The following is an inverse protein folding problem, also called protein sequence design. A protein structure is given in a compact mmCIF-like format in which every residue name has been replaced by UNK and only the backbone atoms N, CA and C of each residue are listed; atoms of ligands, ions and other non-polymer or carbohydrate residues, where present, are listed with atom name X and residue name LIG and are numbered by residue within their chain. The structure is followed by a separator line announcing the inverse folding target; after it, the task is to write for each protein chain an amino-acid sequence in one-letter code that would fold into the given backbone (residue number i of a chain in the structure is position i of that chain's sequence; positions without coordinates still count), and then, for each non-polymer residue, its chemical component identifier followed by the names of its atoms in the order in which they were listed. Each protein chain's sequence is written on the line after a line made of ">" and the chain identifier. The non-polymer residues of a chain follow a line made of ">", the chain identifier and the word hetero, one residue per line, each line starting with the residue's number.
data_IF_310226205762
#
_entry.id   IF_310226205762
#
_cell.length_a   1.000
_cell.length_b   1.000
_cell.length_c   1.000
_cell.angle_alpha   90.00
_cell.angle_beta   90.00
_cell.angle_gamma   90.00
#
_symmetry.space_group_name_H-M   'P 1'
#
loop_
_entity.id
_entity.type
_entity.pdbx_description
1 polymer ?
#
# COMPACT_ATOMS: atom_id res chain seq x y z
N UNK A 1 39.80 -26.92 71.70
CA UNK A 1 40.90 -27.34 70.73
C UNK A 1 40.15 -27.64 69.62
N UNK A 2 40.81 -27.39 68.96
CA UNK A 2 40.59 -27.75 67.03
C UNK A 2 39.72 -26.61 66.70
N UNK A 3 40.31 -25.44 65.71
CA UNK A 3 39.73 -24.97 64.50
C UNK A 3 39.62 -25.45 63.54
N UNK A 4 38.63 -25.63 62.67
CA UNK A 4 38.66 -25.95 61.32
C UNK A 4 38.13 -24.75 60.42
N UNK A 5 38.58 -24.03 59.88
CA UNK A 5 38.31 -23.18 58.55
C UNK A 5 37.27 -23.77 57.66
N UNK A 6 36.60 -22.99 57.05
CA UNK A 6 35.53 -23.49 56.40
C UNK A 6 36.66 -22.74 54.59
N UNK A 7 36.66 -23.93 53.83
CA UNK A 7 36.80 -23.84 52.63
C UNK A 7 36.36 -22.69 51.53
N UNK A 8 36.64 -21.87 50.70
CA UNK A 8 36.31 -21.07 49.97
C UNK A 8 35.89 -21.55 48.87
N UNK A 9 34.52 -21.41 48.45
CA UNK A 9 33.73 -21.65 47.10
C UNK A 9 34.32 -20.72 46.09
N UNK A 10 35.06 -20.94 44.98
CA UNK A 10 35.42 -20.14 44.13
C UNK A 10 33.75 -20.10 42.99
N UNK A 11 33.39 -19.01 43.24
CA UNK A 11 32.03 -18.80 42.18
C UNK A 11 32.36 -18.54 40.91
N UNK A 12 32.13 -19.43 39.93
CA UNK A 12 32.58 -19.75 38.38
C UNK A 12 31.42 -18.52 38.08
N UNK A 13 31.75 -17.01 37.35
CA UNK A 13 31.12 -16.56 36.93
C UNK A 13 30.83 -16.97 35.52
N UNK A 14 29.92 -17.33 35.21
CA UNK A 14 29.54 -18.29 33.66
C UNK A 14 29.02 -17.05 32.63
N UNK A 15 29.74 -16.12 31.88
CA UNK A 15 29.13 -14.88 31.15
C UNK A 15 28.22 -16.18 30.35
N UNK A 16 27.06 -16.06 29.90
CA UNK A 16 26.49 -16.24 28.87
C UNK A 16 26.82 -15.06 28.15
N UNK A 17 27.54 -15.53 26.79
CA UNK A 17 27.37 -14.87 25.48
C UNK A 17 26.07 -15.10 24.91
N UNK A 18 24.87 -14.02 25.08
CA UNK A 18 23.79 -14.16 24.13
C UNK A 18 23.80 -13.70 22.90
N UNK A 19 24.45 -14.98 21.73
CA UNK A 19 24.19 -14.84 20.38
C UNK A 19 22.73 -13.99 20.03
N UNK A 20 22.89 -12.63 19.50
CA UNK A 20 21.73 -11.83 19.29
C UNK A 20 21.94 -12.33 17.61
N UNK A 21 20.24 -13.30 17.67
CA UNK A 21 20.10 -13.62 16.25
C UNK A 21 19.41 -12.25 15.24
N UNK A 22 20.37 -11.31 14.57
CA UNK A 22 19.78 -10.11 14.00
C UNK A 22 19.31 -11.08 12.98
N UNK A 23 18.05 -10.83 13.16
CA UNK A 23 16.73 -10.77 12.32
C UNK A 23 16.63 -10.42 10.95
N UNK A 24 17.18 -10.42 10.33
CA UNK A 24 17.30 -9.67 8.72
C UNK A 24 15.85 -9.93 8.44
N UNK A 25 15.11 -8.52 8.45
CA UNK A 25 14.12 -7.89 7.92
C UNK A 25 14.29 -8.22 6.55
N UNK A 26 13.10 -8.60 5.97
CA UNK A 26 12.83 -8.72 4.15
C UNK A 26 13.16 -7.62 3.92
N UNK A 27 13.60 -7.41 2.88
CA UNK A 27 13.73 -5.83 1.77
C UNK A 27 11.86 -5.52 2.00
N UNK A 28 12.06 -4.12 2.49
CA UNK A 28 10.99 -3.54 2.40
C UNK A 28 10.55 -3.55 0.76
N UNK A 29 9.36 -3.73 -0.32
CA UNK A 29 9.34 -3.98 -1.61
C UNK A 29 9.70 -2.13 -1.60
N UNK A 30 10.39 -2.36 -2.80
CA UNK A 30 10.87 -1.12 -3.56
C UNK A 30 9.55 -0.33 -3.96
N UNK A 31 9.25 0.76 -3.68
CA UNK A 31 8.84 1.53 -4.75
C UNK A 31 8.72 1.37 -6.04
N UNK A 32 6.55 1.28 -6.25
CA UNK A 32 6.31 0.95 -8.05
C UNK A 32 6.83 2.35 -8.40
N UNK A 33 8.00 1.96 -9.32
CA UNK A 33 8.14 3.00 -10.73
C UNK A 33 6.77 3.57 -11.21
N UNK A 34 7.35 4.66 -12.12
CA UNK A 34 5.89 5.33 -13.45
C UNK A 34 6.09 4.56 -14.53
N UNK A 35 7.41 4.04 -14.29
CA UNK A 35 7.15 2.87 -15.69
C UNK A 35 6.23 1.45 -15.40
N UNK A 36 6.77 0.90 -14.41
CA UNK A 36 6.02 0.06 -13.56
C UNK A 36 4.45 0.01 -13.58
N UNK A 37 3.99 1.19 -12.99
CA UNK A 37 2.90 1.76 -13.00
C UNK A 37 2.02 1.58 -14.36
N UNK A 38 2.61 2.16 -15.45
CA UNK A 38 2.10 2.30 -16.77
C UNK A 38 2.15 0.90 -16.66
N UNK A 39 2.85 0.08 -17.63
CA UNK A 39 3.06 -1.28 -17.96
C UNK A 39 1.94 -2.43 -17.48
N UNK A 40 1.95 -2.70 -16.00
CA UNK A 40 0.91 -3.38 -15.49
C UNK A 40 -0.40 -2.83 -15.14
N UNK A 41 -0.54 -1.40 -15.21
CA UNK A 41 -2.06 -1.26 -14.90
C UNK A 41 -2.89 -0.42 -15.70
N UNK A 42 -1.48 0.95 -16.29
CA UNK A 42 -2.48 1.80 -17.23
C UNK A 42 -2.30 1.48 -18.57
N UNK A 43 -1.28 0.65 -19.27
CA UNK A 43 -1.39 0.36 -20.63
C UNK A 43 -2.88 -0.07 -21.01
N UNK A 44 -3.13 -1.25 -20.82
CA UNK A 44 -4.49 -1.36 -20.84
C UNK A 44 -5.96 -0.84 -21.05
N UNK A 45 -5.84 0.45 -20.61
CA UNK A 45 -6.56 1.48 -19.91
C UNK A 45 -6.44 2.53 -21.34
N UNK A 46 -5.22 2.75 -21.47
CA UNK A 46 -4.77 3.41 -22.36
C UNK A 46 -5.03 3.02 -23.96
N UNK A 47 -4.86 1.70 -24.16
CA UNK A 47 -5.18 0.84 -25.23
C UNK A 47 -6.38 0.99 -25.83
N UNK A 48 -7.69 0.68 -24.87
CA UNK A 48 -9.15 0.72 -24.76
C UNK A 48 -9.67 2.36 -24.40
N UNK A 49 -9.04 3.29 -24.22
CA UNK A 49 -9.15 4.58 -24.00
C UNK A 49 -10.10 5.17 -23.22
N UNK A 50 -9.86 4.18 -22.04
CA UNK A 50 -10.67 4.17 -20.88
C UNK A 50 -9.70 5.19 -20.04
N UNK A 51 -10.53 6.26 -19.49
CA UNK A 51 -9.95 7.10 -18.45
C UNK A 51 -9.99 6.93 -16.84
N UNK A 52 -8.84 6.55 -16.48
CA UNK A 52 -7.83 6.39 -15.47
C UNK A 52 -8.52 7.27 -13.90
N UNK A 53 -8.25 8.59 -14.49
CA UNK A 53 -8.75 9.70 -13.57
C UNK A 53 -10.54 9.75 -13.22
N UNK A 54 -11.01 9.04 -14.34
CA UNK A 54 -12.97 8.84 -13.75
C UNK A 54 -13.00 7.67 -13.14
N UNK A 55 -12.24 6.97 -13.66
CA UNK A 55 -12.61 5.89 -12.74
C UNK A 55 -12.17 6.19 -11.55
N UNK A 56 -10.79 5.87 -11.38
CA UNK A 56 -10.31 6.38 -9.70
C UNK A 56 -11.48 7.33 -8.90
N UNK A 57 -12.15 8.56 -9.95
CA UNK A 57 -12.89 8.99 -8.86
C UNK A 57 -14.30 8.73 -8.40
N UNK A 58 -14.55 7.59 -9.72
CA UNK A 58 -15.81 6.61 -8.99
C UNK A 58 -15.57 5.93 -7.83
N UNK A 59 -14.20 5.31 -7.34
CA UNK A 59 -13.72 5.09 -6.48
C UNK A 59 -13.76 5.65 -5.26
N UNK A 60 -13.07 6.77 -5.52
CA UNK A 60 -13.22 7.90 -4.07
C UNK A 60 -14.80 8.57 -3.42
N UNK A 61 -15.82 8.20 -4.75
CA UNK A 61 -17.11 8.53 -4.23
C UNK A 61 -17.67 7.32 -3.40
N UNK A 62 -17.14 6.16 -3.81
CA UNK A 62 -18.10 5.21 -3.36
C UNK A 62 -17.40 4.65 -1.81
N UNK A 63 -15.83 5.14 -1.69
CA UNK A 63 -15.32 4.57 -0.62
C UNK A 63 -14.76 5.64 -0.05
N UNK A 64 -14.68 6.69 -0.24
CA UNK A 64 -14.28 8.21 0.70
C UNK A 64 -12.83 7.91 1.00
N UNK A 65 -12.25 6.55 1.53
CA UNK A 65 -10.40 6.64 2.10
C UNK A 65 -9.74 5.55 1.45
N UNK A 66 -8.89 6.09 1.14
CA UNK A 66 -7.56 5.49 0.13
C UNK A 66 -7.28 4.00 0.73
N UNK A 67 -7.89 3.47 1.97
CA UNK A 67 -7.87 2.29 2.08
C UNK A 67 -8.91 1.31 2.12
N UNK A 68 -10.09 1.66 2.00
CA UNK A 68 -11.22 1.41 1.39
C UNK A 68 -11.21 1.36 -0.12
N UNK A 69 -10.58 2.13 -1.19
CA UNK A 69 -10.36 2.05 -2.21
C UNK A 69 -9.43 0.72 -2.70
N UNK A 70 -8.39 0.93 -1.84
CA UNK A 70 -7.16 -0.06 -2.18
C UNK A 70 -7.54 -1.72 -1.65
N UNK A 71 -8.61 -2.05 -1.19
CA UNK A 71 -9.20 -3.33 -0.65
C UNK A 71 -10.39 -3.75 -2.03
N UNK A 72 -11.13 -2.86 -2.16
CA UNK A 72 -12.07 -2.54 -3.15
C UNK A 72 -11.16 -2.84 -4.31
N UNK A 73 -9.90 -2.29 -4.97
CA UNK A 73 -9.38 -2.71 -6.07
C UNK A 73 -8.70 -3.90 -6.10
N UNK A 74 -7.67 -4.36 -5.33
CA UNK A 74 -7.40 -5.20 -4.67
C UNK A 74 -8.32 -6.53 -5.40
N UNK A 75 -9.56 -7.21 -4.56
CA UNK A 75 -10.52 -7.93 -4.09
C UNK A 75 -11.04 -8.12 -6.20
N UNK A 76 -11.10 -6.59 -6.29
CA UNK A 76 -11.46 -6.76 -7.89
C UNK A 76 -10.78 -7.45 -8.93
N UNK A 77 -9.14 -7.38 -9.02
CA UNK A 77 -8.30 -7.08 -9.72
C UNK A 77 -7.71 -8.71 -9.77
N UNK A 78 -7.97 -9.59 -8.42
CA UNK A 78 -8.03 -10.71 -7.75
C UNK A 78 -9.07 -11.39 -8.60
N UNK A 79 -9.93 -10.98 -8.56
CA UNK A 79 -11.71 -11.42 -8.69
C UNK A 79 -12.43 -11.17 -9.42
N UNK A 80 -12.08 -10.58 -10.79
CA UNK A 80 -13.20 -9.59 -11.32
C UNK A 80 -14.14 -9.94 -11.43
N UNK A 81 -15.28 -9.61 -11.45
CA UNK A 81 -16.57 -9.94 -11.89
C UNK A 81 -17.26 -8.66 -11.85
N UNK A 82 -18.74 -8.27 -12.30
CA UNK A 82 -19.60 -7.42 -12.69
C UNK A 82 -19.84 -7.06 -11.24
N UNK A 83 -20.31 -7.72 -10.39
CA UNK A 83 -20.38 -7.06 -8.73
C UNK A 83 -19.52 -6.62 -7.88
N UNK A 84 -17.96 -6.85 -7.85
CA UNK A 84 -17.19 -6.12 -7.89
C UNK A 84 -16.45 -5.18 -8.38
N UNK A 85 -17.14 -4.74 -9.61
CA UNK A 85 -16.88 -3.73 -10.39
C UNK A 85 -17.39 -2.55 -10.03
N UNK A 86 -16.58 -1.11 -10.06
CA UNK A 86 -17.12 -0.12 -9.82
C UNK A 86 -18.02 0.89 -10.57
N UNK A 87 -17.56 0.20 -11.95
CA UNK A 87 -18.08 0.19 -12.85
C UNK A 87 -19.64 0.00 -13.19
N UNK A 88 -20.43 0.56 -13.86
CA UNK A 88 -22.41 0.58 -13.99
C UNK A 88 -22.31 -1.04 -15.09
N UNK A 89 -23.42 -1.80 -14.85
CA UNK A 89 -23.70 -2.70 -15.50
C UNK A 89 -23.64 -2.45 -17.45
N UNK A 90 -23.66 -1.15 -17.48
CA UNK A 90 -23.86 -1.08 -19.30
C UNK A 90 -22.26 -1.19 -19.68
N UNK A 91 -21.38 -1.16 -18.76
CA UNK A 91 -19.96 -0.78 -19.27
C UNK A 91 -19.69 -2.28 -20.13
N UNK A 92 -19.91 -3.35 -19.07
CA UNK A 92 -19.74 -4.49 -19.47
C UNK A 92 -20.44 -4.96 -20.99
N UNK A 93 -21.57 -4.34 -21.73
CA UNK A 93 -22.28 -4.39 -22.68
C UNK A 93 -21.06 -4.17 -24.22
N UNK A 94 -19.90 -2.95 -23.70
CA UNK A 94 -18.93 -2.81 -24.53
C UNK A 94 -17.95 -2.90 -24.36
N UNK A 95 -17.21 -3.36 -23.30
CA UNK A 95 -16.14 -3.70 -22.26
C UNK A 95 -16.01 -5.03 -21.80
N UNK A 96 -15.55 -6.39 -22.03
CA UNK A 96 -15.52 -7.31 -21.36
C UNK A 96 -14.77 -7.34 -19.78
N UNK A 97 -15.23 -8.22 -19.18
CA UNK A 97 -14.60 -8.41 -17.70
C UNK A 97 -13.34 -8.78 -18.12
N UNK A 98 -11.88 -8.14 -17.20
CA UNK A 98 -11.20 -8.38 -17.67
C UNK A 98 -10.32 -9.56 -16.95
N UNK A 99 -9.32 -9.96 -17.40
CA UNK A 99 -8.95 -11.34 -16.33
C UNK A 99 -8.49 -10.80 -15.17
N UNK A 100 -8.34 -12.15 -13.87
CA UNK A 100 -7.70 -11.62 -13.07
C UNK A 100 -5.90 -11.33 -13.16
N UNK A 101 -5.41 -10.37 -12.44
CA UNK A 101 -4.15 -9.37 -12.47
C UNK A 101 -3.64 -11.04 -11.94
N UNK A 102 -1.74 -10.79 -12.38
CA UNK A 102 -0.87 -12.21 -12.34
C UNK A 102 0.06 -11.98 -11.56
N UNK A 103 0.19 -10.60 -10.94
CA UNK A 103 0.66 -10.38 -9.88
C UNK A 103 0.86 -10.97 -8.66
N UNK A 104 2.14 -11.45 -8.14
CA UNK A 104 1.75 -11.54 -6.58
C UNK A 104 0.74 -10.85 -5.75
N UNK A 105 0.23 -11.16 -4.75
CA UNK A 105 -0.94 -10.48 -4.37
C UNK A 105 0.55 -9.22 -3.38
N UNK A 106 1.19 -9.08 -2.66
CA UNK A 106 2.49 -8.09 -2.39
C UNK A 106 2.62 -6.97 -3.88
N UNK A 107 2.58 -7.40 -4.65
CA UNK A 107 3.07 -6.71 -5.68
C UNK A 107 1.88 -5.67 -6.19
N UNK A 108 0.84 -6.86 -6.23
CA UNK A 108 -0.59 -6.54 -6.63
C UNK A 108 -1.23 -4.61 -5.47
N UNK A 109 -0.88 -5.14 -4.64
CA UNK A 109 -1.39 -4.13 -3.24
C UNK A 109 -0.08 -3.02 -3.58
N UNK A 110 1.41 -3.23 -3.67
CA UNK A 110 2.14 -2.02 -4.01
C UNK A 110 1.61 -1.12 -5.00
N UNK A 111 1.55 -2.22 -6.20
CA UNK A 111 1.10 -1.67 -7.64
C UNK A 111 -0.58 -0.42 -7.44
N UNK A 112 -1.29 -1.01 -6.74
CA UNK A 112 -2.60 -0.42 -6.00
C UNK A 112 -2.74 0.84 -5.47
N UNK A 113 -1.64 1.29 -4.38
CA UNK A 113 -1.28 1.79 -4.24
C UNK A 113 -0.02 3.02 -4.52
N UNK A 114 0.63 2.57 -5.47
CA UNK A 114 0.85 3.57 -6.46
C UNK A 114 0.18 4.56 -7.37
N UNK A 115 -0.82 3.24 -7.97
CA UNK A 115 -2.36 4.09 -8.83
C UNK A 115 -3.39 4.74 -7.98
N UNK A 116 -3.23 4.49 -6.65
CA UNK A 116 -4.15 5.75 -5.49
C UNK A 116 -3.32 6.90 -5.43
N UNK A 117 -2.02 6.68 -5.29
CA UNK A 117 -1.25 7.78 -5.36
C UNK A 117 -1.44 8.75 -6.53
N UNK A 118 -0.82 8.44 -7.80
CA UNK A 118 -0.65 8.66 -8.75
C UNK A 118 -2.01 9.83 -9.03
N UNK A 119 -3.34 9.43 -9.32
CA UNK A 119 -4.68 9.58 -9.45
C UNK A 119 -5.20 10.54 -8.23
N UNK A 120 -4.94 10.16 -6.92
CA UNK A 120 -5.62 11.40 -5.62
C UNK A 120 -5.11 13.35 -6.10
N UNK A 121 -6.40 13.31 -6.28
CA UNK A 121 -6.46 14.79 -6.61
C UNK A 121 -6.47 15.75 -5.21
N UNK A 122 -6.74 15.19 -3.96
CA UNK A 122 -5.96 15.54 -3.34
C UNK A 122 -4.83 16.22 -2.52
N UNK A 123 -3.93 15.11 -3.17
CA UNK A 123 -2.22 15.90 -2.79
C UNK A 123 -2.24 17.40 -3.95
N UNK A 124 -2.93 17.74 -4.81
CA UNK A 124 -3.25 18.66 -5.68
C UNK A 124 -3.61 19.50 -4.89
N UNK A 125 -4.76 19.70 -4.23
CA UNK A 125 -5.28 20.54 -3.72
C UNK A 125 -4.46 21.28 -3.03
N UNK A 126 -3.87 22.92 -2.90
CA UNK A 126 -3.45 23.53 -1.66
C UNK A 126 -4.73 24.18 -1.23
N UNK A 127 -4.59 23.95 0.03
CA UNK A 127 -5.73 25.20 0.95
C UNK A 127 -5.10 26.65 0.43
N UNK A 128 -5.14 27.44 0.16
CA UNK A 128 -5.09 28.44 -0.09
C UNK A 128 -5.44 29.18 1.57
N UNK A 129 -3.90 29.95 2.41
CA UNK A 129 -4.17 30.18 3.89
C UNK A 129 -5.59 31.73 3.72
N UNK A 130 -6.13 31.50 4.91
CA UNK A 130 -7.00 32.78 4.29
C UNK A 130 -6.34 33.98 4.35
N UNK A 131 -6.74 34.99 2.92
CA UNK A 131 -6.32 36.08 3.42
C UNK A 131 -6.16 36.77 4.73
N UNK A 132 -5.05 37.20 5.27
CA UNK A 132 -5.05 38.17 6.60
C UNK A 132 -5.97 39.17 6.27
N UNK A 133 -7.10 39.36 6.81
CA UNK A 133 -7.72 40.63 6.91
C UNK A 133 -6.42 41.69 7.03
N UNK A 134 -5.45 42.10 6.76
CA UNK A 134 -5.18 43.84 6.95
C UNK A 134 -5.75 44.54 7.34
N UNK A 135 -5.79 44.44 8.93
CA UNK A 135 -6.53 45.70 9.99
C UNK A 135 -5.65 46.78 9.60
N UNK A 136 -5.75 47.45 9.08
CA UNK A 136 -5.59 48.80 8.79
C UNK A 136 -6.25 49.68 9.81
N UNK A 137 -5.51 50.00 11.00
CA UNK A 137 -5.96 51.17 12.18
C UNK A 137 -4.67 52.16 12.09
#
# INVERSE_FOLDING_TARGET
>A
MRNEEPKGIVGAVIFLLGAGVLSAQPPAPSAVTPEQLEENCLACHREQKLPDNLIYRRYLLRYSSPQRIENALVAYLEHPSKERSIMPSEFFLRFPIKYANKLSAQMLRSHVRAYIDHFDVRKRLRLQAPRGTSNNR
#
